data_IF_011797663892
#
_entry.id   IF_011797663892
#
_cell.length_a   1.000
_cell.length_b   1.000
_cell.length_c   1.000
_cell.angle_alpha   90.00
_cell.angle_beta   90.00
_cell.angle_gamma   90.00
#
_symmetry.space_group_name_H-M   'P 1'
#
loop_
_entity.id
_entity.type
_entity.pdbx_description
1 polymer ?
#
# COMPACT_ATOMS: atom_id res chain seq x y z
N UNK A 1 -3.94 6.30 -2.91
CA UNK A 1 -3.01 4.85 -3.41
C UNK A 1 -2.35 4.63 -2.29
N UNK A 2 -2.76 3.44 -1.54
CA UNK A 2 -1.74 3.06 -0.41
C UNK A 2 -0.66 2.14 -0.59
N UNK A 3 0.20 2.94 -0.11
CA UNK A 3 1.35 2.21 0.52
C UNK A 3 1.44 1.03 1.90
N UNK A 4 1.30 -0.43 1.68
CA UNK A 4 0.94 -1.26 3.21
C UNK A 4 2.11 -1.68 3.51
N UNK A 5 2.88 -0.96 4.95
CA UNK A 5 4.14 -1.14 5.52
C UNK A 5 3.44 -2.81 6.42
N UNK A 6 4.26 -4.03 5.85
CA UNK A 6 3.95 -5.42 6.37
C UNK A 6 5.26 -5.22 7.35
N UNK A 7 4.49 -4.88 8.85
CA UNK A 7 5.51 -4.94 9.80
C UNK A 7 5.41 -6.94 10.12
N UNK A 8 6.56 -7.66 10.13
CA UNK A 8 7.10 -8.68 10.62
C UNK A 8 6.90 -9.70 9.15
N UNK A 9 7.43 -9.73 8.35
CA UNK A 9 7.38 -10.99 6.80
C UNK A 9 8.75 -11.86 6.35
N UNK A 10 8.01 -12.75 7.50
CA UNK A 10 9.16 -14.01 6.74
C UNK A 10 8.16 -14.87 5.82
N UNK A 11 9.04 -15.15 5.15
CA UNK A 11 8.69 -15.37 3.89
C UNK A 11 9.76 -15.59 2.62
N UNK A 12 9.98 -17.53 2.87
CA UNK A 12 10.81 -17.59 1.85
C UNK A 12 10.52 -17.78 0.52
N UNK A 13 11.10 -17.22 -0.51
CA UNK A 13 11.52 -17.40 -1.60
C UNK A 13 12.85 -16.57 -2.14
N UNK A 14 14.14 -17.56 -3.02
CA UNK A 14 15.05 -16.94 -3.46
C UNK A 14 14.78 -15.79 -4.20
N UNK A 15 16.16 -14.44 -3.70
CA UNK A 15 16.55 -13.77 -4.71
C UNK A 15 16.02 -12.48 -5.19
N UNK A 16 14.95 -12.14 -4.26
CA UNK A 16 15.09 -10.43 -4.16
C UNK A 16 14.86 -10.33 -2.87
N UNK A 17 15.13 -9.00 -2.12
CA UNK A 17 15.34 -8.83 -0.83
C UNK A 17 14.05 -8.19 -0.27
N UNK A 18 13.28 -9.06 0.25
CA UNK A 18 11.66 -8.76 0.74
C UNK A 18 11.90 -8.34 1.97
N UNK A 19 12.91 -7.89 2.43
CA UNK A 19 13.07 -7.02 4.14
C UNK A 19 12.61 -5.65 3.86
N UNK A 20 11.65 -5.13 5.16
CA UNK A 20 11.04 -3.82 5.09
C UNK A 20 12.45 -3.05 4.95
N UNK A 21 12.16 -1.98 4.20
CA UNK A 21 13.27 -1.11 3.89
C UNK A 21 13.17 0.25 5.10
N UNK A 22 13.75 0.60 6.06
CA UNK A 22 13.73 1.74 6.89
C UNK A 22 14.84 2.49 6.60
N UNK A 23 14.44 3.68 6.41
CA UNK A 23 15.40 4.86 5.84
C UNK A 23 16.05 5.19 7.51
N UNK A 24 17.74 5.26 7.73
CA UNK A 24 17.96 5.80 8.37
C UNK A 24 17.80 7.14 8.94
N UNK A 25 18.32 7.51 10.28
CA UNK A 25 17.80 8.87 10.52
C UNK A 25 18.69 10.11 9.54
N UNK A 26 19.87 9.68 9.10
CA UNK A 26 20.75 10.52 8.67
C UNK A 26 20.40 10.74 7.21
N UNK A 27 19.97 9.98 6.74
CA UNK A 27 19.06 10.06 5.16
C UNK A 27 18.13 10.93 5.01
N UNK A 28 17.31 11.37 6.68
CA UNK A 28 16.02 12.48 6.21
C UNK A 28 16.36 13.43 4.94
N UNK A 29 17.47 14.65 5.40
CA UNK A 29 17.37 15.98 5.15
C UNK A 29 17.65 15.42 3.30
N UNK A 30 17.97 13.99 2.84
CA UNK A 30 18.22 13.75 1.62
C UNK A 30 17.12 13.05 0.89
N UNK A 31 15.56 12.70 1.86
CA UNK A 31 14.85 12.27 1.29
C UNK A 31 13.74 13.53 1.46
N UNK A 32 13.66 14.37 2.26
CA UNK A 32 13.14 15.51 2.38
C UNK A 32 13.30 16.41 0.94
N UNK A 33 14.80 16.65 0.64
CA UNK A 33 14.67 17.22 -0.75
C UNK A 33 14.37 16.26 -1.92
N UNK A 34 14.49 14.86 -2.01
CA UNK A 34 13.81 14.33 -2.90
C UNK A 34 12.40 14.62 -2.87
N UNK A 35 11.92 14.47 -2.24
CA UNK A 35 10.15 14.20 -1.56
C UNK A 35 9.41 15.44 -2.34
N UNK A 36 10.17 17.18 -2.24
CA UNK A 36 10.00 17.92 -2.20
C UNK A 36 10.44 18.11 -4.21
N UNK A 37 11.24 17.01 -4.57
CA UNK A 37 11.39 17.44 -6.30
C UNK A 37 10.86 16.57 -6.84
N UNK A 38 9.79 15.64 -5.70
CA UNK A 38 8.99 14.72 -6.58
C UNK A 38 7.89 15.08 -6.78
N UNK A 39 7.14 16.80 -5.91
CA UNK A 39 6.03 17.23 -5.97
C UNK A 39 5.79 17.79 -7.69
N UNK A 40 4.98 17.91 -8.38
CA UNK A 40 5.06 18.05 -9.66
C UNK A 40 4.56 19.50 -9.77
N UNK A 41 5.60 20.34 -10.15
CA UNK A 41 5.38 21.44 -9.98
C UNK A 41 5.80 22.42 -11.37
N UNK A 42 5.89 21.75 -12.40
CA UNK A 42 5.61 21.89 -13.61
C UNK A 42 5.81 20.81 -14.70
N UNK A 43 5.38 20.45 -16.09
CA UNK A 43 5.35 19.49 -16.99
C UNK A 43 6.38 19.53 -17.12
N UNK A 44 6.96 18.12 -17.17
CA UNK A 44 8.15 17.62 -17.40
C UNK A 44 8.71 15.98 -16.88
N UNK A 45 9.25 15.60 -17.47
CA UNK A 45 9.41 13.96 -17.41
C UNK A 45 10.57 14.00 -16.22
N UNK A 46 10.60 13.21 -15.68
CA UNK A 46 11.94 12.91 -14.26
C UNK A 46 12.22 11.84 -15.12
N UNK A 47 13.76 12.39 -14.87
CA UNK A 47 14.79 10.96 -15.36
C UNK A 47 15.94 10.47 -14.25
N UNK A 48 16.27 9.01 -14.55
CA UNK A 48 17.15 8.95 -13.74
C UNK A 48 18.53 8.57 -14.30
N UNK A 49 19.31 8.82 -13.24
CA UNK A 49 21.03 8.28 -13.81
C UNK A 49 21.84 7.73 -13.06
N UNK A 50 21.80 6.61 -14.27
CA UNK A 50 22.38 5.08 -13.65
C UNK A 50 24.04 5.53 -13.08
N UNK A 51 24.22 4.22 -12.55
CA UNK A 51 25.92 4.55 -12.34
C UNK A 51 26.86 4.68 -12.87
N UNK A 52 26.50 4.54 -14.29
CA UNK A 52 27.27 4.91 -15.32
C UNK A 52 27.32 6.49 -16.29
N UNK A 53 26.44 7.38 -15.97
CA UNK A 53 26.05 8.17 -16.09
C UNK A 53 25.12 7.92 -17.37
N UNK A 54 24.48 6.40 -17.76
CA UNK A 54 22.94 7.17 -18.25
C UNK A 54 22.04 7.74 -17.84
N UNK A 55 21.26 8.47 -18.68
CA UNK A 55 20.04 9.00 -18.72
C UNK A 55 18.67 7.98 -19.46
N UNK A 56 17.55 7.94 -18.26
CA UNK A 56 16.58 7.22 -18.75
C UNK A 56 15.23 7.91 -18.19
N UNK A 57 14.06 8.15 -19.02
CA UNK A 57 13.15 9.21 -18.60
C UNK A 57 12.21 8.03 -18.07
N UNK A 58 11.79 8.04 -16.52
CA UNK A 58 11.14 7.43 -15.24
C UNK A 58 9.83 7.26 -15.73
N UNK A 59 9.29 6.06 -16.28
CA UNK A 59 7.79 5.93 -16.63
C UNK A 59 6.86 6.39 -15.28
N UNK A 60 5.76 6.43 -15.87
CA UNK A 60 4.72 7.57 -15.19
C UNK A 60 4.28 6.12 -13.84
N UNK A 61 4.14 5.12 -14.34
CA UNK A 61 3.95 4.11 -13.15
C UNK A 61 5.34 3.64 -12.21
N UNK A 62 6.30 3.80 -12.19
CA UNK A 62 7.40 3.61 -11.56
C UNK A 62 7.84 5.33 -10.40
N UNK A 63 7.36 6.44 -11.27
CA UNK A 63 6.86 7.44 -10.89
C UNK A 63 6.38 7.86 -9.76
N UNK A 64 4.81 6.99 -9.35
CA UNK A 64 4.43 6.79 -8.67
C UNK A 64 4.44 6.16 -7.90
N UNK A 65 5.23 4.93 -7.42
CA UNK A 65 5.94 4.19 -6.83
C UNK A 65 7.07 4.42 -5.97
N UNK A 66 7.81 5.55 -6.67
CA UNK A 66 8.80 6.29 -6.16
C UNK A 66 7.99 7.73 -4.69
N UNK A 67 7.22 8.08 -5.86
CA UNK A 67 6.64 9.20 -4.62
C UNK A 67 6.02 8.27 -4.30
N UNK A 68 5.58 7.69 -3.86
CA UNK A 68 4.84 6.73 -2.20
C UNK A 68 5.89 6.55 -1.47
N UNK A 69 6.68 5.68 -1.94
CA UNK A 69 7.87 5.16 -1.41
C UNK A 69 8.39 6.11 -0.44
N UNK A 70 9.01 7.43 -1.21
CA UNK A 70 9.77 8.52 0.11
C UNK A 70 9.04 9.47 0.63
N UNK A 71 7.38 9.37 0.37
CA UNK A 71 6.54 9.87 1.83
C UNK A 71 6.39 8.86 2.51
N UNK A 72 6.02 7.68 2.24
CA UNK A 72 6.58 6.78 3.34
C UNK A 72 7.81 6.38 4.58
N UNK A 73 8.65 6.31 3.79
CA UNK A 73 10.14 6.60 4.08
C UNK A 73 10.15 7.80 4.90
N UNK A 74 10.18 9.36 4.63
CA UNK A 74 10.13 10.34 5.37
C UNK A 74 9.42 10.24 6.65
N UNK A 75 7.66 9.75 6.39
CA UNK A 75 7.34 9.37 7.63
C UNK A 75 7.74 8.39 8.73
N UNK A 76 8.74 7.60 8.61
CA UNK A 76 9.51 6.70 9.16
C UNK A 76 8.33 5.24 9.29
N UNK A 77 8.02 5.37 8.23
CA UNK A 77 7.51 4.06 7.98
C UNK A 77 8.48 2.95 6.71
N UNK A 78 8.24 1.77 7.24
CA UNK A 78 9.29 0.64 6.47
C UNK A 78 8.28 0.47 5.06
N UNK A 79 9.41 0.36 4.10
CA UNK A 79 8.76 -0.05 2.99
C UNK A 79 8.95 -0.94 2.12
N UNK A 80 8.26 -1.96 1.69
CA UNK A 80 8.79 -3.45 0.47
C UNK A 80 7.90 -3.44 -0.44
N UNK A 81 8.27 -4.28 -1.53
CA UNK A 81 7.85 -4.19 -2.97
C UNK A 81 7.41 -6.00 -2.85
N UNK A 82 5.77 -6.07 -3.56
CA UNK A 82 5.60 -7.11 -3.26
C UNK A 82 4.98 -7.12 -4.29
N UNK A 83 5.29 -8.67 -5.00
CA UNK A 83 4.68 -8.93 -6.55
C UNK A 83 2.98 -9.19 -5.91
N UNK A 84 1.77 -8.85 -6.83
CA UNK A 84 0.48 -9.06 -6.65
C UNK A 84 0.19 -10.22 -7.06
N UNK A 85 1.19 -11.47 -7.21
CA UNK A 85 0.62 -13.18 -7.03
C UNK A 85 1.41 -13.30 -5.84
N UNK A 86 1.80 -12.65 -4.52
CA UNK A 86 2.29 -12.85 -3.65
C UNK A 86 1.18 -13.62 -2.86
N UNK A 87 1.58 -14.55 -1.97
CA UNK A 87 0.44 -15.53 -0.97
C UNK A 87 0.75 -15.12 0.23
N UNK A 88 0.11 -14.76 0.74
CA UNK A 88 -0.27 -14.38 2.26
C UNK A 88 -0.42 -15.22 3.21
N UNK A 89 0.21 -15.28 4.56
CA UNK A 89 -0.70 -15.94 5.32
C UNK A 89 -1.99 -15.16 5.91
N UNK A 90 -2.65 -15.79 6.73
CA UNK A 90 -4.01 -15.23 7.44
C UNK A 90 -3.71 -14.13 8.51
N UNK A 91 -2.55 -13.95 9.04
CA UNK A 91 -2.04 -13.10 9.80
C UNK A 91 -1.25 -11.50 9.11
N UNK A 92 -0.64 -12.10 7.97
CA UNK A 92 -0.13 -10.93 6.73
C UNK A 92 -1.44 -10.57 6.22
N UNK A 93 -2.38 -11.09 5.78
CA UNK A 93 -3.32 -10.59 5.47
C UNK A 93 -4.46 -9.68 6.46
N UNK A 94 -4.81 -10.43 7.73
CA UNK A 94 -5.50 -9.14 8.46
C UNK A 94 -4.71 -7.84 8.43
N UNK A 95 -3.25 -8.06 8.64
CA UNK A 95 -2.50 -7.21 9.38
C UNK A 95 -2.57 -5.95 8.64
N UNK A 96 -2.80 -6.04 6.59
CA UNK A 96 -2.56 -5.48 5.89
C UNK A 96 -4.06 -4.76 5.61
N UNK A 97 -5.17 -5.91 6.08
CA UNK A 97 -6.26 -5.01 6.42
C UNK A 97 -6.54 -4.37 7.58
N UNK A 98 -5.80 -4.42 8.16
CA UNK A 98 -6.19 -3.36 9.57
C UNK A 98 -7.03 -4.29 10.39
N UNK A 99 -7.59 -4.95 10.34
CA UNK A 99 -8.49 -5.93 10.85
C UNK A 99 -7.73 -7.39 12.15
N UNK A 100 -8.56 -8.24 12.84
CA UNK A 100 -8.10 -9.21 14.05
C UNK A 100 -7.81 -10.49 12.71
N UNK A 101 -7.15 -11.21 13.21
CA UNK A 101 -6.76 -12.23 12.49
C UNK A 101 -7.80 -13.40 12.94
N UNK A 102 -8.64 -13.63 13.62
CA UNK A 102 -10.01 -14.31 13.52
C UNK A 102 -11.19 -13.24 12.60
N UNK A 103 -11.10 -12.58 12.45
CA UNK A 103 -12.01 -11.44 11.64
C UNK A 103 -11.46 -11.84 10.18
N UNK A 104 -10.07 -11.88 10.20
CA UNK A 104 -9.82 -12.41 8.84
C UNK A 104 -10.11 -13.71 8.45
N UNK A 105 -10.29 -14.40 9.04
CA UNK A 105 -10.63 -16.16 9.12
C UNK A 105 -11.75 -15.91 8.76
N UNK A 106 -12.76 -15.80 9.47
CA UNK A 106 -14.48 -15.36 9.01
C UNK A 106 -14.43 -15.17 7.65
N UNK A 107 -14.07 -13.87 7.20
CA UNK A 107 -13.45 -13.33 5.78
C UNK A 107 -13.62 -14.48 4.84
N UNK A 108 -12.88 -15.07 5.07
CA UNK A 108 -12.20 -15.82 4.06
C UNK A 108 -13.24 -17.65 4.35
N UNK A 109 -13.88 -17.97 4.93
CA UNK A 109 -14.94 -18.60 5.45
C UNK A 109 -16.19 -18.56 5.09
N UNK A 110 -16.70 -17.44 5.24
CA UNK A 110 -17.50 -16.52 4.24
C UNK A 110 -17.33 -16.50 2.66
N UNK A 111 -16.47 -16.83 2.16
CA UNK A 111 -16.44 -16.32 0.42
C UNK A 111 -15.94 -15.43 0.16
N UNK A 112 -15.52 -14.22 1.38
CA UNK A 112 -15.98 -13.21 0.73
C UNK A 112 -14.18 -12.28 -0.02
N UNK A 113 -13.61 -13.30 0.35
CA UNK A 113 -11.97 -13.50 -0.29
C UNK A 113 -11.65 -14.45 -0.73
N UNK A 114 -11.42 -15.00 -2.10
CA UNK A 114 -10.64 -16.31 -2.31
C UNK A 114 -9.50 -16.66 -1.95
N UNK A 115 -9.62 -17.84 -1.14
CA UNK A 115 -8.36 -18.16 -0.64
C UNK A 115 -8.34 -19.54 -1.02
N UNK A 116 -6.55 -20.38 -0.99
CA UNK A 116 -6.57 -21.62 -1.19
C UNK A 116 -6.14 -22.15 0.48
N UNK A 117 -5.60 -23.49 0.06
CA UNK A 117 -4.66 -24.16 1.23
C UNK A 117 -3.31 -24.79 0.75
N UNK A 118 -2.15 -24.50 1.13
CA UNK A 118 -0.86 -24.61 1.41
C UNK A 118 -0.52 -25.70 1.90
N UNK A 119 -0.90 -27.18 2.08
CA UNK A 119 -1.18 -27.88 3.23
C UNK A 119 -2.20 -28.21 3.92
N UNK A 120 -1.47 -27.48 5.30
CA UNK A 120 -3.02 -27.47 6.25
C UNK A 120 -3.61 -25.98 6.49
N UNK A 121 -2.57 -24.89 6.07
CA UNK A 121 -2.96 -23.48 6.00
C UNK A 121 -3.48 -22.79 5.12
N UNK A 122 -4.54 -22.29 5.20
CA UNK A 122 -5.31 -20.79 4.43
C UNK A 122 -3.71 -19.86 4.16
N UNK A 123 -4.22 -19.52 2.29
CA UNK A 123 -3.41 -18.64 2.22
C UNK A 123 -4.10 -17.85 0.74
N UNK A 124 -3.84 -16.37 1.14
CA UNK A 124 -4.60 -15.56 0.05
C UNK A 124 -3.56 -14.71 -0.91
N UNK A 125 -4.00 -15.02 -2.24
CA UNK A 125 -3.06 -13.90 -3.10
C UNK A 125 -2.96 -12.34 -2.57
N UNK A 126 -2.49 -11.56 -2.55
CA UNK A 126 -2.63 -10.09 -2.74
C UNK A 126 -3.30 -9.79 -3.41
N UNK A 127 -3.42 -9.94 -4.69
CA UNK A 127 -4.59 -9.34 -5.82
C UNK A 127 -6.05 -9.42 -5.21
N UNK A 128 -6.66 -10.65 -4.55
CA UNK A 128 -7.76 -11.05 -4.19
C UNK A 128 -8.22 -10.14 -2.37
N UNK A 129 -7.07 -9.96 -2.00
CA UNK A 129 -6.98 -8.94 -0.69
C UNK A 129 -7.32 -7.55 -1.39
N UNK A 130 -6.36 -7.21 -1.72
CA UNK A 130 -6.52 -6.21 -2.72
C UNK A 130 -8.08 -5.48 -3.11
N UNK A 131 -8.56 -6.48 -4.31
CA UNK A 131 -9.87 -6.20 -4.81
C UNK A 131 -10.90 -6.44 -3.46
N UNK A 132 -10.92 -7.15 -2.81
CA UNK A 132 -11.56 -7.33 -1.43
C UNK A 132 -11.64 -6.00 -0.95
N UNK A 133 -10.39 -5.24 -0.20
CA UNK A 133 -9.99 -3.46 0.54
C UNK A 133 -10.73 -2.72 -0.88
N UNK A 134 -10.71 -2.60 -2.18
CA UNK A 134 -10.76 -1.05 -2.88
C UNK A 134 -12.52 -2.17 -2.83
N UNK A 135 -13.16 -2.64 -2.72
CA UNK A 135 -14.61 -2.86 -2.79
C UNK A 135 -15.49 -2.45 -1.12
N UNK A 136 -14.72 -3.00 -0.05
CA UNK A 136 -15.00 -2.20 1.06
C UNK A 136 -14.55 -0.65 1.40
N UNK A 137 -13.48 -0.15 1.07
CA UNK A 137 -12.90 1.43 1.03
C UNK A 137 -14.27 2.04 -0.01
N UNK A 138 -14.52 1.55 -0.94
CA UNK A 138 -15.65 2.41 -1.79
C UNK A 138 -17.24 2.14 -1.03
N UNK A 139 -17.48 1.13 -0.67
CA UNK A 139 -18.29 1.54 0.20
C UNK A 139 -18.46 2.50 1.43
N UNK A 140 -17.59 2.13 1.98
CA UNK A 140 -17.50 2.80 3.27
C UNK A 140 -17.92 4.67 2.92
N UNK A 141 -17.30 5.30 1.99
CA UNK A 141 -16.86 5.85 1.59
C UNK A 141 -18.75 6.54 0.66
N UNK A 142 -19.18 6.00 0.52
CA UNK A 142 -20.55 5.95 -0.60
C UNK A 142 -21.41 6.25 0.75
N UNK A 143 -21.20 5.62 2.16
CA UNK A 143 -21.69 5.39 3.16
C UNK A 143 -21.55 6.62 3.70
N UNK A 144 -20.46 7.47 3.43
CA UNK A 144 -20.02 8.63 4.68
C UNK A 144 -20.49 10.05 3.68
N UNK A 145 -20.77 9.47 2.23
CA UNK A 145 -21.49 10.83 1.07
C UNK A 145 -23.04 10.97 1.84
N UNK A 146 -23.54 9.32 1.86
CA UNK A 146 -25.27 9.73 2.12
C UNK A 146 -25.15 10.40 3.50
N UNK A 147 -24.32 9.76 4.63
CA UNK A 147 -24.86 10.61 6.30
C UNK A 147 -24.38 11.75 5.92
N UNK A 148 -23.25 12.37 4.99
CA UNK A 148 -23.14 14.08 4.88
C UNK A 148 -23.89 14.50 3.93
N UNK A 149 -24.84 14.07 2.81
CA UNK A 149 -25.91 14.55 2.07
C UNK A 149 -27.48 14.60 3.22
N UNK A 150 -27.88 13.91 4.13
CA UNK A 150 -28.71 13.90 5.30
C UNK A 150 -28.65 15.06 6.12
N UNK A 151 -27.33 14.88 6.93
CA UNK A 151 -26.97 16.00 7.58
C UNK A 151 -27.19 17.05 7.27
N UNK A 152 -26.78 17.59 5.84
CA UNK A 152 -27.04 18.91 4.66
C UNK A 152 -28.30 18.95 4.99
N UNK A 153 -29.09 18.13 4.14
CA UNK A 153 -30.54 18.44 4.41
C UNK A 153 -31.18 18.76 5.33
N UNK A 154 -30.78 17.95 6.52
CA UNK A 154 -31.47 18.50 8.01
C UNK A 154 -31.04 19.87 8.66
N UNK A 155 -30.27 20.50 7.91
CA UNK A 155 -30.01 21.82 8.15
C UNK A 155 -28.77 21.89 9.11
N UNK A 156 -27.98 20.84 9.46
CA UNK A 156 -26.92 20.77 10.48
C UNK A 156 -25.74 21.51 10.21
N UNK A 157 -25.40 22.29 9.09
CA UNK A 157 -24.59 23.17 8.87
C UNK A 157 -24.77 24.62 7.88
N UNK A 158 -26.46 24.77 8.69
CA UNK A 158 -25.86 26.88 8.64
C UNK A 158 -25.60 27.43 9.71
N UNK A 159 -24.36 28.02 9.25
CA UNK A 159 -23.73 28.75 10.33
C UNK A 159 -22.50 28.95 9.82
#
# INVERSE_FOLDING_TARGET
MYAVVVKDWKGSSRGLSREPIIAPQRERRALERIGQALVPRKRGAARLRGPRGEEMIIPQSLYAVLVQAVKDLMSGRAVSILPVTAELTTQQAAGLLNVSRPFMVKLLEQGAIPFHKAGTHRRVYLKHLLAYKRKRDQAAQKALGRLVAEAQELGIYDE
#
